data_IF_373111373475
#
_entry.id   IF_373111373475
#
_cell.length_a   1.000
_cell.length_b   1.000
_cell.length_c   1.000
_cell.angle_alpha   90.00
_cell.angle_beta   90.00
_cell.angle_gamma   90.00
#
_symmetry.space_group_name_H-M   'P 1'
#
loop_
_entity.id
_entity.type
_entity.pdbx_description
1 polymer ?
#
# COMPACT_ATOMS: atom_id res chain seq x y z
N UNK A 1 21.95 1.82 5.92
CA UNK A 1 23.11 2.22 7.20
C UNK A 1 23.33 3.58 7.50
N UNK A 2 24.76 3.99 6.62
CA UNK A 2 25.22 5.07 6.64
C UNK A 2 24.40 6.07 6.77
N UNK A 3 23.19 6.50 5.98
CA UNK A 3 22.42 7.47 6.42
C UNK A 3 21.53 7.92 7.17
N UNK A 4 21.35 6.20 7.76
CA UNK A 4 20.37 6.25 9.14
C UNK A 4 21.64 6.69 10.15
N UNK A 5 23.09 6.19 10.29
CA UNK A 5 23.92 6.76 11.16
C UNK A 5 24.50 8.08 10.89
N UNK A 6 24.14 8.75 9.71
CA UNK A 6 24.33 10.46 9.53
C UNK A 6 23.24 10.98 9.89
N UNK A 7 21.77 10.56 9.53
CA UNK A 7 20.76 11.89 9.51
C UNK A 7 19.49 10.93 10.47
N UNK A 8 20.06 10.08 10.85
CA UNK A 8 18.89 9.15 11.59
C UNK A 8 17.66 8.85 10.61
N UNK A 9 16.50 8.75 11.37
CA UNK A 9 15.06 8.87 10.52
C UNK A 9 14.64 9.39 9.60
N UNK A 10 15.02 11.17 10.48
CA UNK A 10 14.15 12.05 8.87
C UNK A 10 15.41 11.69 7.83
N UNK A 11 16.69 10.84 7.61
CA UNK A 11 17.03 10.46 6.47
C UNK A 11 17.16 11.75 5.72
N UNK A 12 17.55 11.64 4.17
CA UNK A 12 17.43 12.56 2.82
C UNK A 12 16.19 13.22 2.30
N UNK A 13 16.24 13.78 1.55
CA UNK A 13 14.57 14.34 1.10
C UNK A 13 14.69 13.30 -0.28
N UNK A 14 13.53 13.80 -0.25
CA UNK A 14 12.81 12.17 -1.51
C UNK A 14 13.74 12.42 -2.92
N UNK A 15 14.06 11.48 -2.99
CA UNK A 15 14.73 11.26 -4.47
C UNK A 15 16.60 11.56 -4.66
N UNK A 16 16.49 11.67 -3.32
CA UNK A 16 18.30 12.45 -3.02
C UNK A 16 18.97 11.46 -3.80
N UNK A 17 19.00 9.96 -3.76
CA UNK A 17 19.75 8.73 -4.28
C UNK A 17 18.56 7.68 -5.06
N UNK A 18 18.50 7.99 -6.37
CA UNK A 18 18.18 7.08 -7.19
C UNK A 18 18.99 6.26 -7.67
N UNK A 19 18.48 4.40 -7.87
CA UNK A 19 19.54 3.53 -7.92
C UNK A 19 18.30 2.96 -9.10
N UNK A 20 19.25 3.17 -10.39
CA UNK A 20 18.44 2.16 -11.32
C UNK A 20 19.41 0.53 -11.36
N UNK A 21 18.50 -0.67 -11.71
CA UNK A 21 18.62 -2.03 -11.16
C UNK A 21 17.99 -2.99 -12.56
N UNK A 22 18.98 -3.51 -12.97
CA UNK A 22 18.38 -4.69 -14.19
C UNK A 22 18.63 -5.92 -13.81
N UNK A 23 17.72 -6.89 -14.13
CA UNK A 23 17.93 -8.25 -13.68
C UNK A 23 17.14 -9.02 -12.27
N UNK A 24 18.18 -10.24 -11.45
CA UNK A 24 17.14 -10.98 -10.68
C UNK A 24 17.73 -10.34 -9.53
N UNK A 25 16.76 -9.42 -8.78
CA UNK A 25 17.78 -9.13 -7.08
C UNK A 25 17.51 -10.43 -6.34
N UNK A 26 18.73 -10.91 -5.16
CA UNK A 26 18.59 -12.02 -4.49
C UNK A 26 17.39 -11.32 -3.15
N UNK A 27 17.48 -12.24 -2.07
CA UNK A 27 16.71 -12.00 -0.94
C UNK A 27 16.89 -10.27 -0.62
N UNK A 28 16.05 -10.03 0.47
CA UNK A 28 16.13 -8.79 1.11
C UNK A 28 16.43 -7.67 0.00
N UNK A 29 16.04 -7.23 -1.06
CA UNK A 29 16.20 -6.45 -1.89
C UNK A 29 15.49 -5.28 -1.05
N UNK A 30 16.27 -4.24 -1.10
CA UNK A 30 16.10 -2.70 -0.29
C UNK A 30 15.54 -3.03 1.32
N UNK A 31 16.09 -4.10 2.28
CA UNK A 31 15.74 -3.98 3.12
C UNK A 31 16.48 -2.94 4.49
N UNK A 32 15.20 -2.54 5.26
CA UNK A 32 15.50 -0.99 5.96
C UNK A 32 16.41 -0.12 5.05
N UNK A 33 15.59 0.24 3.73
CA UNK A 33 15.81 1.10 3.05
C UNK A 33 15.27 2.66 3.82
N UNK A 34 16.08 3.84 3.81
CA UNK A 34 15.98 4.79 4.42
C UNK A 34 15.36 5.85 3.47
N UNK A 35 14.69 6.74 4.09
CA UNK A 35 13.98 7.64 3.18
C UNK A 35 15.48 8.87 2.37
N UNK A 36 14.53 9.09 1.20
CA UNK A 36 15.56 9.83 0.41
C UNK A 36 16.34 8.71 -0.68
N UNK A 37 16.00 6.99 -0.58
CA UNK A 37 16.98 6.37 -1.76
C UNK A 37 15.31 5.83 -2.41
N UNK A 38 15.57 5.60 -3.58
CA UNK A 38 14.79 5.08 -4.40
C UNK A 38 15.31 3.99 -4.95
N UNK A 39 15.06 2.75 -5.01
CA UNK A 39 15.36 1.93 -5.67
C UNK A 39 14.67 1.15 -6.80
N UNK A 40 14.84 1.34 -7.99
CA UNK A 40 13.98 1.25 -9.28
C UNK A 40 15.05 -0.22 -10.06
N UNK A 41 14.21 -1.65 -9.72
CA UNK A 41 14.51 -2.60 -10.25
C UNK A 41 13.48 -3.18 -11.46
N UNK A 42 13.84 -3.16 -12.53
CA UNK A 42 13.49 -3.95 -14.05
C UNK A 42 13.92 -5.23 -14.18
N UNK A 43 12.82 -5.93 -13.51
CA UNK A 43 13.19 -7.49 -13.74
C UNK A 43 12.21 -7.92 -12.41
N UNK A 44 12.70 -8.91 -11.79
CA UNK A 44 11.99 -9.70 -10.54
C UNK A 44 12.95 -9.43 -9.32
N UNK A 45 12.26 -9.36 -8.17
CA UNK A 45 12.74 -9.57 -6.57
C UNK A 45 12.51 -11.10 -6.01
N UNK A 46 13.47 -11.71 -5.39
CA UNK A 46 12.91 -13.05 -4.81
C UNK A 46 12.43 -12.48 -3.32
N UNK A 47 12.78 -13.63 -2.10
CA UNK A 47 11.87 -13.09 -1.10
C UNK A 47 11.96 -11.78 -0.42
N UNK A 48 11.25 -11.58 0.70
CA UNK A 48 11.62 -10.33 1.29
C UNK A 48 11.95 -8.90 0.83
N UNK A 49 11.57 -8.87 -0.20
CA UNK A 49 11.73 -7.48 -0.85
C UNK A 49 10.78 -6.50 0.05
N UNK A 50 11.81 -5.36 0.14
CA UNK A 50 11.63 -3.96 1.51
C UNK A 50 11.08 -4.33 2.97
N UNK A 51 11.74 -5.88 3.43
CA UNK A 51 11.63 -6.30 4.45
C UNK A 51 12.00 -4.81 5.45
N UNK A 52 11.43 -4.51 6.29
CA UNK A 52 12.08 -3.68 7.33
C UNK A 52 11.99 -2.17 7.18
N UNK A 53 11.31 -2.21 5.63
CA UNK A 53 10.82 -0.36 4.68
C UNK A 53 11.07 0.46 5.84
N UNK A 54 12.32 1.31 5.75
CA UNK A 54 12.18 2.73 6.73
C UNK A 54 12.19 3.73 6.10
N UNK A 55 11.27 4.32 4.99
CA UNK A 55 11.20 5.55 4.51
C UNK A 55 11.54 5.51 2.94
N UNK A 56 12.28 4.84 2.26
CA UNK A 56 12.85 4.54 0.78
C UNK A 56 11.60 4.49 0.32
N UNK A 57 12.15 4.36 -0.95
CA UNK A 57 11.43 3.93 -2.34
C UNK A 57 11.47 2.58 -3.03
N UNK A 58 10.43 1.76 -3.11
CA UNK A 58 10.80 0.32 -4.11
C UNK A 58 10.24 0.03 -5.22
N UNK A 59 10.77 -0.08 -6.57
CA UNK A 59 9.79 0.02 -7.33
C UNK A 59 10.65 -1.37 -8.43
N UNK A 60 9.59 -2.50 -8.48
CA UNK A 60 9.87 -3.75 -8.59
C UNK A 60 8.68 -3.62 -9.98
N UNK A 61 9.73 -3.35 -11.92
CA UNK A 61 8.64 -3.67 -13.00
C UNK A 61 9.38 -4.62 -13.99
N UNK A 62 8.68 -5.55 -14.70
CA UNK A 62 8.95 -6.04 -15.37
C UNK A 62 9.62 -5.81 -16.89
N UNK A 63 10.37 -6.16 -17.53
CA UNK A 63 11.17 -5.98 -18.34
C UNK A 63 10.33 -6.06 -19.52
N UNK A 64 10.05 -4.90 -20.19
CA UNK A 64 9.39 -4.41 -20.78
C UNK A 64 8.91 -5.29 -22.16
N UNK A 65 8.08 -6.34 -22.19
CA UNK A 65 8.15 -7.18 -23.63
C UNK A 65 6.64 -6.97 -23.57
N UNK A 66 6.10 -6.76 -24.69
CA UNK A 66 4.67 -6.24 -25.57
C UNK A 66 3.48 -7.66 -24.81
N UNK A 67 3.95 -8.67 -24.64
CA UNK A 67 3.08 -9.80 -24.45
C UNK A 67 3.13 -10.03 -22.77
N UNK A 68 4.20 -9.43 -21.93
CA UNK A 68 4.38 -10.03 -20.79
C UNK A 68 2.97 -9.56 -19.60
N UNK A 69 2.07 -10.18 -19.17
CA UNK A 69 0.97 -9.69 -18.33
C UNK A 69 1.19 -9.88 -17.26
N UNK A 70 1.26 -8.20 -16.60
CA UNK A 70 2.14 -8.32 -14.70
C UNK A 70 1.28 -8.96 -14.29
N UNK A 71 -0.16 -8.28 -14.10
CA UNK A 71 -1.45 -9.08 -13.86
C UNK A 71 -1.29 -10.64 -13.57
N UNK A 72 -0.68 -11.75 -14.36
CA UNK A 72 -0.57 -13.10 -13.96
C UNK A 72 0.77 -13.54 -13.72
N UNK A 73 1.92 -12.93 -13.95
CA UNK A 73 3.08 -13.28 -13.42
C UNK A 73 3.73 -12.81 -12.36
N UNK A 74 4.07 -13.69 -11.08
CA UNK A 74 4.67 -13.72 -10.20
C UNK A 74 5.92 -12.54 -10.20
N UNK A 75 6.39 -11.36 -9.60
CA UNK A 75 7.56 -10.83 -9.97
C UNK A 75 8.53 -10.31 -8.59
N UNK A 76 7.89 -10.42 -8.05
CA UNK A 76 8.11 -10.72 -6.39
C UNK A 76 7.67 -12.22 -5.12
N UNK A 77 9.40 -12.26 -4.58
CA UNK A 77 8.86 -13.61 -4.29
C UNK A 77 7.82 -13.15 -2.49
N UNK A 78 7.76 -13.97 -1.08
CA UNK A 78 7.54 -13.94 -0.08
C UNK A 78 7.93 -12.83 0.89
N UNK A 79 6.85 -12.63 1.56
CA UNK A 79 7.12 -12.23 3.09
C UNK A 79 7.67 -10.59 2.29
N UNK A 80 7.29 -9.95 1.50
CA UNK A 80 7.19 -8.56 0.78
C UNK A 80 6.99 -7.36 2.19
N UNK A 81 7.56 -6.55 2.19
CA UNK A 81 7.30 -5.23 3.11
C UNK A 81 7.62 -6.25 5.05
N UNK A 82 7.81 -7.31 4.69
CA UNK A 82 7.69 -7.73 6.45
C UNK A 82 8.21 -6.50 7.36
N UNK A 83 7.29 -6.16 8.69
CA UNK A 83 7.45 -5.41 9.61
C UNK A 83 7.94 -3.74 8.76
N UNK A 84 7.28 -3.38 7.75
CA UNK A 84 7.69 -2.29 7.25
C UNK A 84 7.08 -0.90 8.39
N UNK A 85 7.88 0.08 8.41
CA UNK A 85 7.33 0.72 9.45
C UNK A 85 7.02 2.60 8.90
N UNK A 86 7.76 2.54 7.59
CA UNK A 86 7.47 3.73 6.56
C UNK A 86 8.24 3.63 4.93
N UNK A 87 7.92 4.16 3.80
CA UNK A 87 8.06 4.38 2.71
C UNK A 87 6.89 3.95 1.64
N UNK A 88 7.28 3.63 0.80
CA UNK A 88 6.71 3.33 -0.60
C UNK A 88 7.19 2.39 -1.49
N UNK A 89 6.20 1.34 -1.73
CA UNK A 89 6.80 0.26 -2.60
C UNK A 89 5.72 -0.05 -3.91
N UNK A 90 6.18 -0.03 -4.76
CA UNK A 90 5.32 -0.28 -6.02
C UNK A 90 5.83 -1.61 -7.11
N UNK A 91 5.38 -2.71 -7.04
CA UNK A 91 5.25 -4.09 -7.56
C UNK A 91 3.96 -3.91 -8.94
N UNK A 92 4.76 -3.99 -10.17
CA UNK A 92 4.06 -4.42 -11.73
C UNK A 92 3.77 -5.72 -11.52
N UNK A 93 3.08 -6.39 -11.22
CA UNK A 93 3.27 -8.04 -11.05
C UNK A 93 2.24 -8.83 -9.90
N UNK A 94 2.37 -9.85 -9.80
CA UNK A 94 2.20 -10.59 -8.86
C UNK A 94 3.23 -10.89 -7.68
N UNK A 95 3.08 -10.42 -6.45
CA UNK A 95 3.79 -11.20 -5.24
C UNK A 95 3.45 -12.64 -4.74
N UNK A 96 4.34 -13.36 -3.87
CA UNK A 96 4.12 -14.04 -3.14
C UNK A 96 3.17 -14.34 -2.16
N UNK A 97 3.08 -15.45 -1.34
CA UNK A 97 2.46 -15.17 -0.27
C UNK A 97 2.95 -14.34 1.32
N UNK A 98 2.34 -13.83 2.02
CA UNK A 98 2.43 -12.82 3.23
C UNK A 98 3.03 -11.58 2.59
N UNK A 99 2.47 -11.24 1.73
CA UNK A 99 2.51 -9.53 1.11
C UNK A 99 2.06 -8.56 2.21
N UNK A 100 3.29 -7.53 2.71
CA UNK A 100 2.89 -6.41 3.56
C UNK A 100 2.51 -7.29 5.19
N UNK A 101 3.75 -8.24 5.66
CA UNK A 101 3.27 -8.93 7.00
C UNK A 101 3.47 -7.99 7.95
N UNK A 102 3.26 -7.94 8.91
CA UNK A 102 3.57 -7.09 10.08
C UNK A 102 3.41 -5.37 9.34
N UNK A 103 3.53 -5.11 8.61
CA UNK A 103 2.98 -3.57 7.76
C UNK A 103 2.57 -2.61 8.66
N UNK A 104 3.72 -1.97 9.28
CA UNK A 104 3.25 -0.69 9.96
C UNK A 104 3.14 0.43 9.69
N UNK A 105 3.66 0.59 8.38
CA UNK A 105 3.27 2.10 7.76
C UNK A 105 3.85 2.43 6.60
N UNK A 106 4.07 1.49 5.92
CA UNK A 106 4.43 1.57 4.30
C UNK A 106 3.17 1.62 3.50
N UNK A 107 3.00 2.36 2.36
CA UNK A 107 2.25 2.15 1.27
C UNK A 107 2.47 1.65 0.19
N UNK A 108 2.04 0.77 -0.03
CA UNK A 108 2.20 -0.43 -1.27
C UNK A 108 0.80 -0.48 -2.28
N UNK A 109 1.92 -0.48 -3.26
CA UNK A 109 0.75 -1.32 -4.81
C UNK A 109 1.41 -2.32 -5.25
N UNK A 110 0.40 -3.34 -5.48
CA UNK A 110 0.80 -4.41 -6.27
C UNK A 110 0.00 -5.19 -6.88
N UNK A 111 -0.31 -5.70 -7.80
CA UNK A 111 -1.10 -6.43 -8.86
C UNK A 111 -1.77 -7.43 -8.98
N UNK A 112 -1.46 -8.56 -7.53
CA UNK A 112 -2.04 -9.63 -6.92
C UNK A 112 -1.41 -9.81 -6.06
N UNK A 113 -1.77 -11.29 -5.34
CA UNK A 113 -0.94 -11.73 -3.91
C UNK A 113 -1.11 -12.61 -3.89
N UNK A 114 -0.64 -13.80 -3.27
CA UNK A 114 -1.18 -14.75 -2.94
C UNK A 114 -1.36 -15.26 -1.83
N UNK A 115 -1.17 -15.84 -0.37
CA UNK A 115 -2.19 -15.92 0.72
C UNK A 115 -1.37 -15.03 1.72
N UNK A 116 -2.54 -14.81 2.98
CA UNK A 116 -2.04 -14.45 4.05
C UNK A 116 -1.80 -12.65 3.38
N UNK A 117 -1.95 -11.83 2.78
CA UNK A 117 -1.61 -10.95 2.38
C UNK A 117 -2.39 -9.40 3.58
N UNK A 118 -1.43 -8.96 4.17
CA UNK A 118 -1.70 -8.14 5.23
C UNK A 118 -1.55 -8.75 6.04
N UNK A 119 -1.20 -10.08 6.95
CA UNK A 119 -1.42 -10.51 8.10
C UNK A 119 -0.63 -9.51 8.76
N UNK A 120 -1.15 -9.70 9.96
CA UNK A 120 -0.81 -8.70 11.43
C UNK A 120 -0.44 -7.42 11.35
N UNK A 121 -0.73 -6.67 9.73
CA UNK A 121 -0.72 -5.79 9.31
C UNK A 121 -1.46 -4.81 11.04
N UNK A 122 -0.73 -3.48 11.18
CA UNK A 122 -1.03 -2.83 12.14
C UNK A 122 -1.04 -1.53 11.86
N UNK A 123 -0.63 -1.05 10.41
CA UNK A 123 -0.28 0.32 10.09
C UNK A 123 0.14 0.45 8.26
N UNK A 124 -0.25 1.70 8.04
CA UNK A 124 0.20 1.65 6.11
C UNK A 124 -1.24 1.85 5.57
N UNK A 125 -1.21 1.61 4.01
CA UNK A 125 -1.78 1.33 3.17
C UNK A 125 -1.35 0.61 2.14
N UNK A 126 -1.99 -0.68 1.50
CA UNK A 126 -1.84 -1.36 1.04
C UNK A 126 -3.07 -1.83 -0.29
N UNK A 127 -2.68 -1.66 -1.11
CA UNK A 127 -3.50 -1.67 -2.48
C UNK A 127 -3.09 -2.81 -3.40
N UNK A 128 -4.33 -3.84 -3.55
CA UNK A 128 -4.17 -5.05 -4.44
C UNK A 128 -4.91 -4.81 -5.82
N UNK A 129 -4.15 -4.45 -7.21
CA UNK A 129 -5.19 -4.16 -8.53
C UNK A 129 -5.28 -5.61 -9.46
N UNK A 130 -5.99 -6.99 -8.46
CA UNK A 130 -5.93 -8.14 -8.84
C UNK A 130 -5.83 -9.15 -8.02
N UNK A 131 -6.35 -10.43 -8.31
CA UNK A 131 -6.81 -11.47 -7.31
C UNK A 131 -5.80 -11.25 -6.06
N UNK A 132 -6.34 -12.21 -5.17
CA UNK A 132 -5.45 -12.28 -3.88
C UNK A 132 -5.92 -13.72 -3.25
N UNK A 133 -5.11 -14.55 -2.28
CA UNK A 133 -5.02 -15.44 -2.49
C UNK A 133 -5.96 -15.82 -0.64
N UNK A 134 -6.14 -16.89 -0.03
CA UNK A 134 -6.38 -16.77 1.05
C UNK A 134 -6.06 -15.91 2.15
N UNK A 135 -6.99 -15.88 3.37
CA UNK A 135 -6.58 -15.82 4.50
C UNK A 135 -6.20 -14.57 4.83
N UNK A 136 -6.44 -13.51 3.82
CA UNK A 136 -6.61 -12.37 3.53
C UNK A 136 -6.83 -11.49 5.01
N UNK A 137 -5.78 -10.49 5.56
CA UNK A 137 -6.03 -9.62 6.89
C UNK A 137 -6.25 -10.81 7.87
N UNK A 138 -5.83 -11.81 7.60
CA UNK A 138 -5.55 -12.46 9.51
C UNK A 138 -4.75 -11.78 10.75
N UNK A 139 -5.21 -11.83 11.36
CA UNK A 139 -4.95 -10.39 12.74
C UNK A 139 -4.32 -9.19 11.98
N UNK A 140 -4.67 -8.32 11.35
CA UNK A 140 -4.96 -7.35 11.02
C UNK A 140 -5.63 -6.30 11.74
N UNK A 141 -4.47 -5.22 12.96
CA UNK A 141 -5.06 -4.34 13.53
C UNK A 141 -5.22 -3.24 13.29
N UNK A 142 -4.78 -2.74 11.92
CA UNK A 142 -4.85 -1.30 11.75
C UNK A 142 -4.08 -0.95 10.27
N UNK A 143 -4.33 -0.05 10.04
CA UNK A 143 -4.22 0.80 8.79
C UNK A 143 -5.39 0.20 7.75
N UNK A 144 -5.27 0.20 6.38
CA UNK A 144 -6.59 -0.13 5.34
C UNK A 144 -5.57 -0.90 4.21
N UNK A 145 -6.42 -1.36 3.73
CA UNK A 145 -6.03 -1.92 2.04
C UNK A 145 -7.62 -2.25 1.02
N UNK A 146 -6.86 -1.95 0.22
CA UNK A 146 -7.81 -1.16 -1.00
C UNK A 146 -7.78 -2.81 -2.13
N UNK A 147 -8.99 -3.30 -2.57
CA UNK A 147 -8.90 -4.72 -3.43
C UNK A 147 -9.41 -4.16 -4.19
N UNK A 148 -9.01 -4.12 -5.65
CA UNK A 148 -9.42 -4.13 -6.88
C UNK A 148 -10.09 -5.56 -7.29
N UNK A 149 -11.49 -6.26 -7.32
CA UNK A 149 -11.77 -7.48 -7.33
C UNK A 149 -12.81 -7.52 -8.64
N UNK A 150 -12.33 -8.20 -9.76
CA UNK A 150 -13.23 -8.20 -11.22
C UNK A 150 -14.28 -9.63 -10.77
N UNK A 151 -13.80 -10.08 -10.31
CA UNK A 151 -14.47 -11.68 -10.01
C UNK A 151 -15.62 -11.95 -8.83
N UNK A 152 -15.64 -10.38 -8.29
CA UNK A 152 -16.62 -11.04 -6.70
C UNK A 152 -16.57 -11.81 -6.16
N UNK A 153 -15.22 -11.96 -6.00
CA UNK A 153 -14.35 -13.62 -4.84
C UNK A 153 -14.22 -13.26 -4.35
N UNK A 154 -13.36 -12.05 -3.50
CA UNK A 154 -12.56 -11.40 -2.93
C UNK A 154 -13.05 -11.82 -1.20
N UNK A 155 -14.89 -11.07 -0.97
CA UNK A 155 -15.05 -11.78 0.47
C UNK A 155 -14.98 -13.06 1.20
N UNK A 156 -15.06 -13.96 0.10
CA UNK A 156 -14.42 -15.42 0.41
C UNK A 156 -13.12 -15.98 0.75
N UNK A 157 -12.21 -14.58 0.46
CA UNK A 157 -11.04 -15.46 1.05
C UNK A 157 -10.48 -14.60 1.78
N UNK A 158 -11.28 -13.28 2.49
CA UNK A 158 -10.85 -12.21 3.37
C UNK A 158 -10.96 -13.17 4.60
N UNK A 159 -10.13 -12.75 5.61
CA UNK A 159 -10.34 -13.05 7.50
C UNK A 159 -11.02 -12.50 7.73
N UNK A 160 -12.31 -12.16 7.91
CA UNK A 160 -13.08 -11.28 8.87
C UNK A 160 -13.08 -11.19 10.41
N UNK A 161 -12.28 -12.04 11.20
CA UNK A 161 -12.41 -12.27 12.14
C UNK A 161 -11.78 -10.62 13.37
N UNK A 162 -11.27 -10.01 12.92
CA UNK A 162 -10.85 -8.97 13.11
C UNK A 162 -11.01 -7.18 12.27
N UNK A 163 -11.29 -7.75 10.82
CA UNK A 163 -11.55 -6.64 10.14
C UNK A 163 -13.01 -7.02 9.28
N UNK A 164 -13.73 -5.55 8.99
CA UNK A 164 -14.96 -5.34 8.09
C UNK A 164 -14.49 -5.22 6.67
N UNK A 165 -14.93 -5.59 5.14
CA UNK A 165 -15.26 -5.56 4.23
C UNK A 165 -16.26 -4.16 3.86
N UNK A 166 -15.58 -3.33 3.13
CA UNK A 166 -16.53 -2.14 3.04
C UNK A 166 -16.62 -1.77 1.43
N UNK A 167 -17.62 -1.81 0.80
CA UNK A 167 -17.95 -1.09 -0.09
C UNK A 167 -17.67 0.19 0.10
N UNK A 168 -17.03 1.14 -1.54
CA UNK A 168 -16.68 2.44 -1.35
C UNK A 168 -17.48 3.18 -2.42
N UNK A 169 -17.84 3.97 -1.27
CA UNK A 169 -18.95 5.25 -1.42
C UNK A 169 -18.01 6.31 -1.89
N UNK A 170 -18.75 7.28 -3.02
CA UNK A 170 -18.06 8.41 -3.13
C UNK A 170 -18.24 9.26 -2.00
N UNK A 171 -17.30 9.61 -0.80
CA UNK A 171 -17.01 10.69 0.17
C UNK A 171 -17.17 12.14 -0.52
N UNK A 172 -18.10 12.79 0.56
CA UNK A 172 -17.92 14.03 0.17
C UNK A 172 -16.17 14.21 0.24
N UNK A 173 -15.40 15.10 -0.45
CA UNK A 173 -14.14 15.74 -0.23
C UNK A 173 -13.55 15.97 0.96
N UNK A 174 -13.58 15.91 2.20
CA UNK A 174 -13.19 16.84 3.07
C UNK A 174 -11.57 17.99 3.23
N UNK A 175 -11.28 17.97 1.85
CA UNK A 175 -10.19 18.26 1.49
C UNK A 175 -8.34 17.34 1.13
N UNK A 176 -7.82 18.35 0.47
CA UNK A 176 -6.55 17.45 0.16
C UNK A 176 -5.49 16.99 1.07
N UNK A 177 -5.53 17.51 2.65
CA UNK A 177 -4.64 17.71 3.01
C UNK A 177 -4.20 16.07 3.82
N UNK A 178 -2.85 15.90 3.25
CA UNK A 178 -2.49 14.66 3.61
C UNK A 178 -3.23 13.61 3.25
N UNK A 179 -3.81 12.85 2.48
CA UNK A 179 -4.17 12.04 2.10
C UNK A 179 -4.19 10.61 2.65
N UNK A 180 -2.58 10.03 2.70
CA UNK A 180 -1.99 8.70 3.07
C UNK A 180 -2.00 9.17 4.77
N UNK A 181 -2.71 10.14 5.66
CA UNK A 181 -2.28 10.62 7.08
C UNK A 181 -3.47 9.55 7.73
N UNK A 182 -3.19 8.83 9.16
CA UNK A 182 -4.12 8.18 9.84
C UNK A 182 -5.61 8.78 9.42
N UNK A 183 -5.61 10.36 9.92
CA UNK A 183 -6.85 10.58 10.15
C UNK A 183 -7.33 11.11 8.59
N UNK A 184 -6.93 11.10 7.99
CA UNK A 184 -7.88 10.63 6.49
C UNK A 184 -8.61 9.51 6.14
N UNK A 185 -8.06 8.09 6.82
CA UNK A 185 -7.93 6.75 6.42
C UNK A 185 -9.48 6.55 5.97
N UNK A 186 -10.59 7.31 7.28
CA UNK A 186 -11.69 6.95 6.81
C UNK A 186 -12.85 7.57 5.53
N UNK A 187 -12.25 8.62 5.30
CA UNK A 187 -12.79 9.59 3.99
C UNK A 187 -11.41 9.19 2.91
N UNK A 188 -11.91 10.46 1.88
CA UNK A 188 -11.44 10.26 0.94
C UNK A 188 -10.55 9.52 0.20
N UNK A 189 -11.15 8.42 0.36
CA UNK A 189 -11.24 6.91 -0.33
C UNK A 189 -10.77 7.24 -2.25
N UNK A 190 -11.88 7.70 -2.90
CA UNK A 190 -11.74 7.97 -3.81
C UNK A 190 -10.74 8.78 -4.47
N UNK A 191 -10.20 10.04 -3.96
CA UNK A 191 -8.85 10.48 -3.75
C UNK A 191 -7.75 9.67 -3.80
N UNK A 192 -7.49 9.42 -2.81
CA UNK A 192 -6.42 8.13 -2.51
C UNK A 192 -6.43 7.10 -3.36
N UNK A 193 -7.14 6.19 -3.85
CA UNK A 193 -7.46 5.18 -4.83
C UNK A 193 -6.56 5.67 -6.14
N UNK A 194 -7.13 7.05 -6.44
CA UNK A 194 -6.88 7.38 -7.77
C UNK A 194 -4.86 7.66 -7.87
N UNK A 195 -4.63 8.65 -6.64
CA UNK A 195 -3.51 8.91 -6.38
C UNK A 195 -2.64 7.48 -6.44
N UNK A 196 -3.03 6.56 -5.61
CA UNK A 196 -2.31 5.32 -5.95
C UNK A 196 -2.00 4.77 -7.13
N UNK A 197 -3.25 4.52 -7.93
CA UNK A 197 -3.20 4.36 -9.03
C UNK A 197 -2.44 5.25 -10.16
N UNK A 198 -2.23 6.33 -10.05
CA UNK A 198 -1.23 7.52 -10.15
C UNK A 198 0.04 7.33 -10.52
N UNK A 199 0.61 7.32 -9.48
CA UNK A 199 2.21 6.87 -8.59
C UNK A 199 2.46 5.56 -9.42
N UNK A 200 1.53 4.56 -9.19
CA UNK A 200 1.58 3.32 -9.66
C UNK A 200 2.23 2.96 -11.40
N UNK A 201 1.32 3.79 -11.87
CA UNK A 201 1.32 4.06 -13.31
C UNK A 201 2.57 4.92 -13.61
N UNK A 202 2.99 6.05 -12.94
CA UNK A 202 4.08 6.70 -12.97
C UNK A 202 5.53 5.96 -12.76
N UNK A 203 5.31 5.30 -11.80
CA UNK A 203 7.01 4.19 -11.52
C UNK A 203 6.74 3.66 -12.41
N UNK A 204 5.79 2.49 -12.86
CA UNK A 204 5.95 1.24 -13.22
C UNK A 204 6.20 0.91 -14.64
N UNK A 205 4.94 1.67 -15.08
CA UNK A 205 4.34 2.32 -16.47
C UNK A 205 3.14 0.79 -16.29
N UNK A 206 2.67 0.42 -15.16
CA UNK A 206 1.63 -0.65 -15.33
C UNK A 206 0.19 0.04 -16.20
N UNK A 207 -0.09 -1.10 -17.40
CA UNK A 207 -1.19 -0.93 -17.79
C UNK A 207 -2.03 -1.76 -17.10
N UNK A 208 -1.92 -2.33 -16.28
CA UNK A 208 -3.29 -3.03 -15.51
C UNK A 208 -4.01 -1.45 -14.47
N UNK A 209 -3.00 -0.94 -13.72
CA UNK A 209 -3.46 0.17 -13.56
C UNK A 209 -3.72 1.33 -14.23
N UNK A 210 -2.75 1.89 -15.55
CA UNK A 210 -3.71 2.74 -16.38
C UNK A 210 -5.14 1.88 -16.75
N UNK A 211 -5.26 0.66 -17.33
CA UNK A 211 -6.65 0.37 -17.57
C UNK A 211 -7.65 0.72 -16.24
N UNK A 212 -7.57 0.72 -15.23
CA UNK A 212 -8.37 0.75 -14.43
C UNK A 212 -8.98 1.97 -14.52
N UNK A 213 -7.90 3.12 -14.26
CA UNK A 213 -7.55 4.60 -14.19
C UNK A 213 -8.67 5.11 -15.66
N UNK A 214 -8.52 4.79 -16.62
CA UNK A 214 -9.46 5.37 -18.06
C UNK A 214 -10.74 5.11 -18.01
N UNK A 215 -11.68 3.51 -17.29
CA UNK A 215 -12.16 3.64 -17.06
C UNK A 215 -12.47 3.66 -15.55
N UNK A 216 -12.02 4.69 -14.99
CA UNK A 216 -12.46 4.83 -13.38
C UNK A 216 -13.47 4.96 -12.55
N UNK A 217 -14.74 5.50 -13.35
CA UNK A 217 -16.10 5.54 -13.17
C UNK A 217 -16.73 3.91 -12.73
N UNK A 218 -16.62 3.16 -13.72
CA UNK A 218 -16.75 1.94 -13.06
C UNK A 218 -16.08 0.86 -12.65
N UNK A 219 -14.78 0.57 -12.86
CA UNK A 219 -13.86 0.29 -11.97
C UNK A 219 -14.03 0.88 -10.66
N UNK A 220 -14.22 1.87 -10.07
CA UNK A 220 -14.35 1.93 -8.51
C UNK A 220 -14.91 1.38 -7.88
N UNK A 221 -16.22 1.01 -8.41
CA UNK A 221 -17.17 0.13 -8.05
C UNK A 221 -16.53 -1.33 -7.12
N UNK A 222 -16.20 -1.75 -7.87
CA UNK A 222 -14.98 -3.45 -7.97
C UNK A 222 -14.13 -2.89 -6.88
N UNK A 223 -13.98 -1.74 -6.05
CA UNK A 223 -12.87 -1.71 -5.04
C UNK A 223 -13.83 -2.12 -3.35
N UNK A 224 -12.89 -2.99 -3.01
CA UNK A 224 -12.98 -3.15 -1.62
C UNK A 224 -12.52 -2.20 -0.77
N UNK A 225 -12.47 -2.12 0.52
CA UNK A 225 -11.79 -1.39 1.77
C UNK A 225 -11.94 -2.54 2.49
N UNK A 226 -11.01 -3.17 3.16
CA UNK A 226 -10.70 -3.42 4.14
C UNK A 226 -10.04 -2.72 5.63
N UNK A 227 -10.77 -2.85 6.86
CA UNK A 227 -10.63 -2.23 7.72
C UNK A 227 -10.74 -2.72 8.93
N UNK A 228 -9.81 -2.79 10.12
CA UNK A 228 -9.83 -3.48 11.50
C UNK A 228 -11.02 -2.79 11.63
N UNK A 229 -11.67 -3.45 12.74
CA UNK A 229 -13.08 -2.66 13.53
C UNK A 229 -12.60 -2.10 14.66
N UNK A 230 -11.97 -2.52 15.67
CA UNK A 230 -11.20 -1.65 16.42
C UNK A 230 -10.35 -0.66 16.03
N UNK A 231 -9.77 -0.48 14.71
CA UNK A 231 -9.22 0.47 14.31
C UNK A 231 -10.09 1.55 13.95
N UNK A 232 -11.48 1.07 13.19
CA UNK A 232 -11.87 2.44 12.92
C UNK A 232 -12.95 2.70 14.05
N UNK A 233 -12.71 2.08 15.26
CA UNK A 233 -13.31 2.63 16.42
C UNK A 233 -12.65 3.54 17.25
N UNK A 234 -11.43 3.47 17.35
CA UNK A 234 -10.55 4.24 17.37
C UNK A 234 -10.33 5.53 16.80
N UNK A 235 -9.89 5.63 15.66
CA UNK A 235 -10.35 6.80 14.83
C UNK A 235 -11.39 7.64 14.86
N UNK A 236 -12.74 6.76 14.99
CA UNK A 236 -13.89 7.85 15.11
C UNK A 236 -13.61 8.51 16.42
N UNK A 237 -13.77 7.75 17.57
CA UNK A 237 -13.59 8.34 18.68
C UNK A 237 -12.38 9.56 18.96
N UNK A 238 -11.10 9.34 17.87
CA UNK A 238 -9.85 10.73 17.91
C UNK A 238 -10.55 11.67 17.26
N UNK A 239 -11.18 11.61 15.90
CA UNK A 239 -11.57 12.75 15.15
C UNK A 239 -12.47 13.50 15.56
N UNK A 240 -13.75 12.51 16.79
CA UNK A 240 -14.54 13.52 17.71
C UNK A 240 -14.25 14.46 19.16
N UNK A 241 -12.75 13.62 19.18
CA UNK A 241 -12.24 14.41 19.92
C UNK A 241 -11.52 15.76 19.76
N UNK A 242 -10.86 15.58 18.67
CA UNK A 242 -10.33 17.27 17.89
C UNK A 242 -11.33 18.03 17.65
N UNK A 243 -12.43 17.67 17.10
CA UNK A 243 -13.74 18.17 17.00
C UNK A 243 -13.57 19.31 18.18
N UNK A 244 -14.15 18.51 19.37
CA UNK A 244 -14.64 19.06 20.64
C UNK A 244 -13.01 20.13 20.53
N UNK A 245 -12.20 19.50 20.84
CA UNK A 245 -10.99 20.64 21.44
C UNK A 245 -10.76 21.97 20.59
N UNK A 246 -10.83 21.58 19.04
CA UNK A 246 -11.27 23.10 18.06
C UNK A 246 -12.12 23.77 18.29
N UNK A 247 -13.24 22.94 18.61
CA UNK A 247 -14.69 24.32 19.32
C UNK A 247 -14.41 24.61 20.31
N UNK A 248 -14.02 24.09 21.43
CA UNK A 248 -13.56 24.45 22.66
C UNK A 248 -12.69 26.09 22.65
N UNK A 249 -11.67 25.57 21.81
CA UNK A 249 -10.80 26.87 21.64
C UNK A 249 -11.57 28.02 20.50
N UNK A 250 -12.31 27.63 20.24
CA UNK A 250 -13.37 29.03 19.34
C UNK A 250 -14.46 30.07 20.59
N UNK A 251 -14.63 29.07 21.87
CA UNK A 251 -15.24 29.88 22.44
C UNK A 251 -14.66 30.60 23.11
N UNK A 252 -13.37 30.58 23.51
CA UNK A 252 -11.74 31.30 24.34
C UNK A 252 -11.74 32.61 23.55
N UNK A 253 -12.45 33.17 22.62
CA UNK A 253 -11.88 34.33 22.16
C UNK A 253 -13.24 35.98 22.65
#
# INVERSE_FOLDING_TARGET
>A
GEIARKYGFKGLNEDSIVINLNGTAGQSFGTFLAKGVTLNLIGEGNDYVGKGLSGGRIIVSPKHKKDYKSDKNIIVGNTVLYGAISGECYISGLAGERFAVRNSGAIAVVEGTGDHCCEYMTGGIVMVLGNTGVNFAAGMSGGIAYVYDESDSFESKCNLSMVEILKINRSENQGFDNIFDKYSLLTNDEVRIKEMLKRHINYTNSLKAKSILDDFENNFKKFYKVLPIDFKNALLKSSNLDNIISGVKQWQK
#
